data_IF_825102698819
#
_entry.id   IF_825102698819
#
_cell.length_a   1.000
_cell.length_b   1.000
_cell.length_c   1.000
_cell.angle_alpha   90.00
_cell.angle_beta   90.00
_cell.angle_gamma   90.00
#
_symmetry.space_group_name_H-M   'P 1'
#
loop_
_entity.id
_entity.type
_entity.pdbx_description
1 polymer ?
#
# COMPACT_ATOMS: atom_id res chain seq x y z
N UNK A 1 36.00 -19.46 -60.17
CA UNK A 1 36.18 -18.64 -59.77
C UNK A 1 35.55 -18.72 -58.03
N UNK A 2 36.27 -19.49 -57.43
CA UNK A 2 37.20 -18.76 -56.16
C UNK A 2 36.30 -18.59 -54.99
N UNK A 3 36.57 -19.29 -54.08
CA UNK A 3 36.10 -18.90 -52.99
C UNK A 3 36.45 -17.92 -51.77
N UNK A 4 36.68 -18.10 -50.39
CA UNK A 4 35.60 -16.97 -49.58
C UNK A 4 36.19 -16.04 -49.03
N UNK A 5 35.73 -15.61 -48.26
CA UNK A 5 36.10 -14.92 -46.65
C UNK A 5 35.05 -14.81 -45.46
N UNK A 6 35.48 -16.03 -44.85
CA UNK A 6 34.95 -15.73 -43.01
C UNK A 6 35.32 -14.41 -42.17
N UNK A 7 34.69 -13.48 -41.59
CA UNK A 7 35.20 -12.32 -40.88
C UNK A 7 34.57 -13.08 -39.40
N UNK A 8 35.36 -13.46 -39.02
CA UNK A 8 35.69 -13.63 -37.61
C UNK A 8 36.22 -12.45 -36.68
N UNK A 9 35.29 -11.82 -35.65
CA UNK A 9 35.82 -10.64 -34.95
C UNK A 9 35.48 -11.30 -33.14
N UNK A 10 36.56 -12.24 -33.11
CA UNK A 10 36.88 -12.01 -31.55
C UNK A 10 38.00 -11.30 -31.18
N UNK A 11 37.30 -10.04 -30.16
CA UNK A 11 38.31 -9.31 -29.43
C UNK A 11 37.80 -9.50 -27.77
N UNK A 12 38.94 -10.14 -27.31
CA UNK A 12 39.06 -10.47 -25.83
C UNK A 12 39.76 -9.47 -25.24
N UNK A 13 38.89 -9.46 -24.08
CA UNK A 13 39.99 -8.66 -22.92
C UNK A 13 39.07 -7.84 -22.41
N UNK A 14 39.20 -7.16 -20.91
CA UNK A 14 39.96 -7.79 -19.78
C UNK A 14 39.65 -6.83 -18.80
N UNK A 15 38.61 -7.18 -17.55
CA UNK A 15 39.13 -6.93 -16.09
C UNK A 15 37.94 -6.10 -15.50
N UNK A 16 37.49 -6.70 -14.43
CA UNK A 16 37.44 -5.86 -13.21
C UNK A 16 36.62 -4.54 -13.23
N UNK A 17 35.88 -4.10 -12.51
CA UNK A 17 35.44 -3.08 -11.13
C UNK A 17 34.62 -4.24 -9.95
N UNK A 18 35.77 -4.58 -9.66
CA UNK A 18 35.40 -5.22 -7.89
C UNK A 18 34.57 -4.43 -7.16
N UNK A 19 33.70 -4.77 -6.38
CA UNK A 19 33.37 -4.46 -4.93
C UNK A 19 32.88 -3.10 -4.66
N UNK A 20 31.56 -2.44 -4.49
CA UNK A 20 31.09 -1.78 -3.66
C UNK A 20 29.32 -2.72 -3.10
N UNK A 21 29.16 -3.32 -1.98
CA UNK A 21 28.17 -2.57 -1.01
C UNK A 21 26.73 -2.70 -1.47
N UNK A 22 26.94 -4.99 -1.63
CA UNK A 22 25.70 -4.98 -1.12
C UNK A 22 24.79 -4.29 0.46
N UNK A 23 23.76 -4.00 0.64
CA UNK A 23 23.62 -4.86 1.83
C UNK A 23 22.00 -5.81 1.03
N UNK A 24 23.10 -6.97 1.09
CA UNK A 24 22.16 -8.43 1.16
C UNK A 24 21.28 -8.18 2.58
N UNK A 25 20.05 -7.56 2.58
CA UNK A 25 19.48 -7.31 3.45
C UNK A 25 18.88 -9.10 3.63
N UNK A 26 19.72 -10.11 4.54
CA UNK A 26 19.77 -11.01 5.19
C UNK A 26 18.33 -11.45 6.13
N UNK A 27 17.35 -12.07 5.19
CA UNK A 27 16.22 -12.43 6.00
C UNK A 27 16.39 -13.31 6.67
N UNK A 28 17.52 -14.18 6.68
CA UNK A 28 17.76 -15.27 7.43
C UNK A 28 17.13 -14.87 9.64
N UNK A 29 16.06 -15.11 9.50
CA UNK A 29 15.09 -15.32 10.61
C UNK A 29 14.25 -14.68 10.93
N UNK A 30 12.95 -14.33 9.79
CA UNK A 30 12.24 -13.93 9.74
C UNK A 30 11.08 -14.67 10.65
N UNK A 31 11.09 -14.47 12.00
CA UNK A 31 9.98 -14.86 12.91
C UNK A 31 8.66 -14.66 11.97
N UNK A 32 8.17 -16.12 11.71
CA UNK A 32 6.49 -15.81 10.71
C UNK A 32 5.65 -14.24 11.35
N UNK A 33 5.38 -13.96 10.72
CA UNK A 33 3.98 -12.61 11.79
C UNK A 33 3.55 -13.52 11.95
N UNK A 34 2.93 -12.66 13.34
CA UNK A 34 2.17 -13.17 14.86
C UNK A 34 0.68 -13.03 13.60
N UNK A 35 -0.26 -14.66 14.35
CA UNK A 35 -0.97 -14.69 13.89
C UNK A 35 -2.58 -13.35 13.63
N UNK A 36 -2.49 -13.05 12.29
CA UNK A 36 -3.40 -11.86 12.62
C UNK A 36 -4.82 -12.37 13.26
N UNK A 37 -5.19 -11.91 14.31
CA UNK A 37 -6.50 -12.02 14.73
C UNK A 37 -7.24 -12.02 13.56
N UNK A 38 -8.87 -12.73 13.54
CA UNK A 38 -9.92 -13.03 12.74
C UNK A 38 -10.75 -11.68 12.72
N UNK A 39 -10.61 -10.88 14.06
CA UNK A 39 -10.51 -9.45 14.20
C UNK A 39 -9.81 -8.37 13.68
N UNK A 40 -8.37 -8.55 13.60
CA UNK A 40 -7.90 -7.77 13.29
C UNK A 40 -8.02 -7.98 11.48
N UNK A 41 -7.93 -9.29 10.65
CA UNK A 41 -8.32 -9.21 9.24
C UNK A 41 -9.82 -8.43 8.97
N UNK A 42 -10.82 -8.43 9.65
CA UNK A 42 -11.75 -7.91 9.32
C UNK A 42 -11.83 -6.18 9.57
N UNK A 43 -10.68 -5.83 10.64
CA UNK A 43 -10.88 -4.64 10.39
C UNK A 43 -9.91 -3.75 9.26
N UNK A 44 -8.77 -4.83 9.13
CA UNK A 44 -7.89 -4.48 8.02
C UNK A 44 -8.82 -4.55 6.41
N UNK A 45 -9.93 -5.53 6.70
CA UNK A 45 -10.79 -5.47 4.96
C UNK A 45 -11.75 -4.11 4.94
N UNK A 46 -11.68 -3.83 6.75
CA UNK A 46 -12.84 -2.76 6.67
C UNK A 46 -12.13 -1.11 6.27
N UNK A 47 -10.89 -1.52 6.19
CA UNK A 47 -9.67 -0.14 6.44
C UNK A 47 -9.38 -0.25 4.85
N UNK A 48 -9.29 -1.25 4.13
CA UNK A 48 -8.80 -1.56 2.82
C UNK A 48 -10.41 -0.81 1.74
N UNK A 49 -10.95 -1.50 2.14
CA UNK A 49 -12.70 -1.00 1.42
C UNK A 49 -12.44 0.52 1.60
N UNK A 50 -12.20 1.19 2.76
CA UNK A 50 -12.10 2.44 3.05
C UNK A 50 -11.90 3.19 1.81
N UNK A 51 -9.87 2.75 1.95
CA UNK A 51 -9.28 3.01 1.57
C UNK A 51 -9.25 2.79 -0.53
N UNK A 52 -9.60 1.57 -0.67
CA UNK A 52 -10.14 1.58 -2.25
C UNK A 52 -11.16 2.59 -2.83
N UNK A 53 -12.39 2.45 -1.67
CA UNK A 53 -13.38 3.10 -2.05
C UNK A 53 -13.49 5.02 -2.52
N UNK A 54 -12.47 5.23 -1.72
CA UNK A 54 -11.95 6.77 -1.61
C UNK A 54 -10.99 6.82 -2.63
N UNK A 55 -10.12 5.96 -2.94
CA UNK A 55 -9.12 5.73 -4.11
C UNK A 55 -9.73 6.20 -5.30
N UNK A 56 -10.82 5.42 -5.38
CA UNK A 56 -11.53 4.94 -7.05
C UNK A 56 -12.10 6.26 -7.12
N UNK A 57 -12.43 7.38 -6.54
CA UNK A 57 -12.71 8.48 -6.33
C UNK A 57 -11.73 9.73 -6.54
N UNK A 58 -10.83 9.52 -6.31
CA UNK A 58 -9.63 10.58 -6.12
C UNK A 58 -9.39 11.51 -5.31
N UNK A 59 -9.98 10.37 -4.34
CA UNK A 59 -9.80 11.17 -2.96
C UNK A 59 -9.25 10.16 -1.65
N UNK A 60 -8.64 10.59 -0.79
CA UNK A 60 -7.79 10.41 0.03
C UNK A 60 -8.45 10.60 1.32
N UNK A 61 -8.28 9.57 2.67
CA UNK A 61 -8.79 9.79 3.91
C UNK A 61 -8.82 11.41 4.29
N UNK A 62 -8.18 11.64 4.45
CA UNK A 62 -7.65 13.13 4.51
C UNK A 62 -8.77 13.83 3.97
N UNK A 63 -8.70 14.31 2.61
CA UNK A 63 -9.70 15.03 2.58
C UNK A 63 -10.84 14.56 2.23
N UNK A 64 -11.58 13.33 2.69
CA UNK A 64 -12.61 13.06 2.78
C UNK A 64 -13.28 13.25 3.94
N UNK A 65 -12.27 13.32 5.41
CA UNK A 65 -12.74 13.77 6.32
C UNK A 65 -12.26 15.36 6.78
N UNK A 66 -11.60 15.80 5.73
CA UNK A 66 -11.92 17.24 6.05
C UNK A 66 -12.66 18.48 6.22
N UNK A 67 -13.58 17.71 5.47
CA UNK A 67 -14.86 18.31 5.26
C UNK A 67 -16.07 18.55 6.76
N UNK A 68 -15.46 17.40 7.07
CA UNK A 68 -16.41 17.22 8.17
C UNK A 68 -16.14 18.00 9.59
N UNK A 69 -14.35 18.11 9.81
CA UNK A 69 -13.68 18.14 10.74
C UNK A 69 -13.78 20.04 10.74
N UNK A 70 -15.30 20.16 11.56
CA UNK A 70 -15.91 21.58 11.66
C UNK A 70 -15.05 22.70 12.45
N UNK A 71 -13.43 22.04 13.48
CA UNK A 71 -12.98 22.97 14.43
C UNK A 71 -11.43 23.05 14.02
N UNK A 72 -11.26 22.04 12.98
CA UNK A 72 -10.00 22.18 12.27
C UNK A 72 -8.89 20.80 13.12
N UNK A 73 -9.36 20.48 13.92
CA UNK A 73 -8.71 19.60 15.50
C UNK A 73 -8.19 17.95 14.59
N UNK A 74 -8.10 18.06 13.51
CA UNK A 74 -7.86 16.75 12.89
C UNK A 74 -8.68 15.80 13.29
N UNK A 75 -9.84 15.97 14.26
CA UNK A 75 -10.75 14.35 14.46
C UNK A 75 -11.96 15.18 14.27
N UNK A 76 -12.60 13.91 13.97
CA UNK A 76 -14.06 13.75 13.47
C UNK A 76 -14.71 12.70 14.14
N UNK A 77 -16.06 13.07 14.39
CA UNK A 77 -16.95 12.13 15.46
C UNK A 77 -17.67 11.24 15.05
N UNK A 78 -17.87 10.09 15.39
CA UNK A 78 -18.21 8.80 14.45
C UNK A 78 -19.56 9.52 13.72
N UNK A 79 -20.42 10.29 13.86
CA UNK A 79 -21.33 10.44 12.71
C UNK A 79 -21.08 11.22 11.96
N UNK A 80 -20.09 12.07 11.66
CA UNK A 80 -19.51 12.98 10.72
C UNK A 80 -18.40 12.11 9.72
N UNK A 81 -18.11 10.40 10.59
CA UNK A 81 -17.36 9.39 9.37
C UNK A 81 -18.45 8.65 9.03
N UNK A 82 -19.77 8.33 9.89
CA UNK A 82 -20.92 8.18 8.96
C UNK A 82 -21.41 8.92 8.43
N UNK A 83 -21.57 10.35 8.36
CA UNK A 83 -21.63 11.00 6.69
C UNK A 83 -21.17 10.80 5.91
N UNK A 84 -19.52 11.18 6.01
CA UNK A 84 -18.55 11.23 4.78
C UNK A 84 -18.30 9.38 4.07
N UNK A 85 -18.77 8.63 4.86
CA UNK A 85 -19.00 7.51 4.17
C UNK A 85 -19.79 7.28 3.41
N UNK A 86 -21.11 7.99 3.97
CA UNK A 86 -22.99 7.73 3.18
C UNK A 86 -22.69 8.58 1.88
N UNK A 87 -22.15 9.89 2.05
CA UNK A 87 -21.43 10.94 1.32
C UNK A 87 -20.66 9.95 0.05
N UNK A 88 -19.73 9.76 0.09
CA UNK A 88 -18.69 8.69 -0.76
C UNK A 88 -19.39 7.34 -1.39
N UNK A 89 -20.26 7.31 -0.61
CA UNK A 89 -20.97 5.57 -0.93
C UNK A 89 -19.86 4.94 -1.02
N UNK A 90 -19.00 4.78 0.07
CA UNK A 90 -18.17 3.57 0.31
C UNK A 90 -18.85 2.77 1.12
N UNK A 91 -18.72 1.47 0.31
CA UNK A 91 -19.38 0.33 0.73
C UNK A 91 -18.89 -0.09 2.04
N UNK A 92 -19.16 0.36 3.08
CA UNK A 92 -18.96 -0.01 4.28
C UNK A 92 -20.46 0.11 5.56
N UNK A 93 -20.96 -1.07 6.26
CA UNK A 93 -22.05 -0.74 7.00
C UNK A 93 -21.47 0.17 7.82
N UNK A 94 -22.63 0.65 8.90
CA UNK A 94 -22.90 1.43 10.37
C UNK A 94 -22.26 0.57 11.13
N UNK A 95 -22.43 -0.90 11.29
CA UNK A 95 -21.48 -1.60 12.25
C UNK A 95 -20.16 -1.66 12.54
N UNK A 96 -19.76 -1.60 11.00
CA UNK A 96 -17.84 -1.77 10.21
C UNK A 96 -17.89 -0.06 10.49
N UNK A 97 -18.24 0.75 10.64
CA UNK A 97 -17.97 1.98 10.54
C UNK A 97 -17.61 2.59 11.93
N UNK A 98 -18.68 2.25 13.23
CA UNK A 98 -18.80 2.17 14.58
C UNK A 98 -17.03 0.90 15.12
N UNK A 99 -16.93 0.00 14.82
CA UNK A 99 -15.83 -0.68 14.61
C UNK A 99 -14.65 -0.44 14.29
N UNK A 100 -14.22 0.17 13.16
CA UNK A 100 -13.30 1.16 12.93
C UNK A 100 -13.27 2.48 13.87
N UNK A 101 -14.14 3.11 14.10
CA UNK A 101 -14.12 4.58 14.88
C UNK A 101 -13.55 4.00 16.30
N UNK A 102 -13.90 3.18 17.02
CA UNK A 102 -13.83 2.49 18.49
C UNK A 102 -12.07 2.10 18.76
N UNK A 103 -11.78 1.69 17.33
CA UNK A 103 -10.08 0.95 17.25
C UNK A 103 -9.18 2.33 16.61
N UNK A 104 -9.19 3.27 16.10
CA UNK A 104 -8.97 4.25 15.78
C UNK A 104 -8.60 5.73 16.61
#
# INVERSE_FOLDING_TARGET
PQSPMAGAHMQAGLLQASLAGQPQTDLSKGQPPPPVSKDELSMLACLHRLDTGLASRGLTIASALVLYDKDMERAVGLDQLVAACGQHSIPLSRPEIETLFARL
#
